data_IF_783573590117
#
_entry.id   IF_783573590117
#
_cell.length_a   1.000
_cell.length_b   1.000
_cell.length_c   1.000
_cell.angle_alpha   90.00
_cell.angle_beta   90.00
_cell.angle_gamma   90.00
#
_symmetry.space_group_name_H-M   'P 1'
#
loop_
_entity.id
_entity.type
_entity.pdbx_description
1 polymer ?
#
# COMPACT_ATOMS: atom_id res chain seq x y z
N UNK A 1 -19.83 9.90 16.40
CA UNK A 1 -20.91 10.08 16.00
C UNK A 1 -20.62 9.58 14.42
N UNK A 2 -21.18 9.83 13.68
CA UNK A 2 -21.51 9.29 11.72
C UNK A 2 -20.44 9.91 11.02
N UNK A 3 -19.59 10.93 11.30
CA UNK A 3 -18.78 11.32 10.76
C UNK A 3 -17.22 10.46 11.55
N UNK A 4 -17.43 10.81 12.68
CA UNK A 4 -16.13 10.43 13.38
C UNK A 4 -16.07 8.71 12.80
N UNK A 5 -17.23 8.00 12.72
CA UNK A 5 -17.12 6.34 12.16
C UNK A 5 -16.06 6.04 10.87
N UNK A 6 -17.47 7.30 10.14
CA UNK A 6 -16.51 7.04 8.91
C UNK A 6 -14.99 7.61 8.70
N UNK A 7 -14.85 8.67 9.35
CA UNK A 7 -13.26 8.65 9.57
C UNK A 7 -12.36 7.41 9.86
N UNK A 8 -12.89 6.99 10.62
CA UNK A 8 -12.16 5.99 11.68
C UNK A 8 -11.78 4.65 10.82
N UNK A 9 -12.65 4.16 9.76
CA UNK A 9 -13.25 3.71 8.84
C UNK A 9 -12.43 3.71 8.04
N UNK A 10 -11.87 4.83 7.54
CA UNK A 10 -11.13 5.43 6.60
C UNK A 10 -9.77 5.29 6.48
N UNK A 11 -9.47 5.44 7.85
CA UNK A 11 -7.92 5.50 8.47
C UNK A 11 -7.65 3.84 8.89
N UNK A 12 -8.60 3.47 9.10
CA UNK A 12 -8.08 1.60 9.05
C UNK A 12 -8.14 0.54 8.07
N UNK A 13 -9.12 1.36 6.55
CA UNK A 13 -8.46 1.14 5.58
C UNK A 13 -7.50 1.02 5.28
N UNK A 14 -6.66 2.12 5.36
CA UNK A 14 -5.62 2.89 4.63
C UNK A 14 -4.79 2.04 5.11
N UNK A 15 -4.33 1.99 6.41
CA UNK A 15 -3.66 1.48 7.59
C UNK A 15 -3.70 -0.61 6.90
N UNK A 16 -4.60 -1.15 6.53
CA UNK A 16 -5.12 -2.38 6.30
C UNK A 16 -4.68 -3.06 4.74
N UNK A 17 -4.50 -2.08 4.04
CA UNK A 17 -3.67 -1.81 2.85
C UNK A 17 -2.66 -1.51 2.93
N UNK A 18 -1.89 -0.64 3.71
CA UNK A 18 -0.38 -0.60 3.95
C UNK A 18 0.38 -2.20 4.56
N UNK A 19 -0.67 -2.88 5.14
CA UNK A 19 -0.55 -3.74 6.11
C UNK A 19 -0.02 -5.12 4.58
N UNK A 20 -1.68 -5.10 3.98
CA UNK A 20 -1.61 -5.79 2.95
C UNK A 20 -0.68 -5.53 1.67
N UNK A 21 0.15 -4.46 1.65
CA UNK A 21 1.07 -4.44 1.15
C UNK A 21 2.82 -5.18 1.31
N UNK A 22 2.64 -4.64 2.34
CA UNK A 22 3.87 -4.95 3.40
C UNK A 22 4.12 -6.66 3.52
N UNK A 23 2.96 -7.19 3.46
CA UNK A 23 2.66 -8.73 3.85
C UNK A 23 3.21 -9.35 2.73
N UNK A 24 3.30 -8.40 1.44
CA UNK A 24 3.27 -9.35 0.20
C UNK A 24 5.15 -8.67 -0.73
N UNK A 25 5.73 -8.00 0.21
CA UNK A 25 6.93 -7.36 -0.24
C UNK A 25 8.12 -9.05 -0.27
N UNK A 26 9.14 -8.39 -0.60
CA UNK A 26 10.33 -9.38 0.20
C UNK A 26 11.04 -8.93 1.48
N UNK A 27 11.29 -9.88 1.66
CA UNK A 27 11.93 -9.34 3.21
C UNK A 27 12.99 -8.50 3.00
N UNK A 28 13.62 -7.90 3.73
CA UNK A 28 14.35 -7.00 3.90
C UNK A 28 15.49 -7.57 4.22
N UNK A 29 15.86 -8.81 4.72
CA UNK A 29 16.63 -9.48 5.09
C UNK A 29 17.06 -10.61 3.58
N UNK A 30 16.14 -10.94 3.08
CA UNK A 30 16.17 -11.66 1.95
C UNK A 30 17.10 -11.15 0.56
N UNK A 31 16.70 -9.64 0.44
CA UNK A 31 17.68 -8.91 -0.19
C UNK A 31 18.80 -8.17 0.25
N UNK A 32 19.10 -8.23 1.81
CA UNK A 32 20.25 -7.63 2.10
C UNK A 32 20.05 -5.87 1.99
N UNK A 33 18.97 -5.57 1.49
CA UNK A 33 19.06 -3.89 1.17
C UNK A 33 17.90 -3.38 2.11
N UNK A 34 18.43 -2.42 2.35
CA UNK A 34 17.23 -1.33 2.80
C UNK A 34 16.79 -0.29 2.10
N UNK A 35 15.78 0.28 1.92
CA UNK A 35 15.11 2.15 1.68
C UNK A 35 13.26 1.60 1.28
N UNK A 36 13.30 2.47 1.27
CA UNK A 36 11.96 3.35 1.02
C UNK A 36 11.43 3.08 -0.13
N UNK A 37 10.56 2.55 -1.20
CA UNK A 37 10.09 2.57 -2.53
C UNK A 37 8.76 3.48 -2.39
N UNK A 38 8.16 4.54 -2.78
CA UNK A 38 7.11 5.50 -2.70
C UNK A 38 6.10 5.27 -4.06
N UNK A 39 5.50 4.67 -4.04
CA UNK A 39 4.00 4.79 -5.13
C UNK A 39 2.84 5.25 -4.97
N UNK A 40 2.36 5.51 -5.75
CA UNK A 40 1.03 6.43 -5.69
C UNK A 40 0.35 5.36 -6.91
N UNK A 41 -1.32 5.24 -6.48
CA UNK A 41 -2.37 4.90 -6.80
C UNK A 41 -3.91 4.98 -6.67
N UNK A 42 -4.53 5.16 -7.49
CA UNK A 42 -6.04 5.02 -6.61
C UNK A 42 -7.00 4.00 -6.33
N UNK A 43 -7.39 3.98 -5.40
CA UNK A 43 -8.18 2.88 -5.14
C UNK A 43 -9.96 3.28 -5.35
N UNK A 44 -10.28 2.51 -6.56
CA UNK A 44 -11.12 2.18 -7.46
C UNK A 44 -12.40 1.86 -6.04
N UNK A 45 -13.91 2.09 -6.77
CA UNK A 45 -14.89 1.82 -5.51
C UNK A 45 -14.95 0.06 -5.52
N UNK A 46 -14.56 -0.80 -5.98
CA UNK A 46 -14.51 -2.37 -5.65
C UNK A 46 -13.11 -2.41 -5.05
N UNK A 47 -12.64 -1.45 -4.59
CA UNK A 47 -11.14 -1.88 -3.93
C UNK A 47 -10.27 -2.58 -4.46
N UNK A 48 -10.17 -2.39 -6.03
CA UNK A 48 -8.85 -2.92 -6.68
C UNK A 48 -8.41 -1.30 -6.89
N UNK A 49 -7.07 -1.39 -6.96
CA UNK A 49 -6.22 -0.17 -7.36
C UNK A 49 -6.08 0.11 -8.62
N UNK A 50 -5.75 1.45 -9.49
CA UNK A 50 -5.11 1.68 -10.64
C UNK A 50 -3.71 1.21 -10.46
N UNK A 51 -3.29 1.31 -11.68
CA UNK A 51 -1.70 0.99 -11.96
C UNK A 51 -0.81 2.06 -11.41
N UNK A 52 0.22 1.21 -10.47
CA UNK A 52 1.00 2.06 -9.18
C UNK A 52 1.95 3.15 -10.24
N UNK A 53 2.57 3.81 -9.70
CA UNK A 53 3.31 5.19 -10.45
C UNK A 53 4.53 5.48 -9.13
N UNK A 54 5.56 4.55 -9.48
CA UNK A 54 7.01 5.20 -8.62
C UNK A 54 6.80 6.66 -8.52
N UNK A 55 7.07 7.51 -7.55
CA UNK A 55 7.36 8.35 -6.84
C UNK A 55 8.51 8.66 -6.51
N UNK A 56 8.98 7.72 -5.78
CA UNK A 56 10.62 7.97 -5.50
C UNK A 56 11.06 6.63 -5.25
N UNK A 57 12.22 6.28 -5.51
CA UNK A 57 13.05 5.11 -5.66
C UNK A 57 13.70 4.97 -4.37
N UNK A 58 13.56 3.64 -4.27
CA UNK A 58 14.46 3.20 -2.36
C UNK A 58 16.09 3.43 -3.03
N UNK A 59 16.11 4.18 -4.31
CA UNK A 59 17.60 3.66 -4.86
C UNK A 59 18.34 2.61 -5.12
N UNK A 60 17.08 1.33 -5.24
CA UNK A 60 17.41 0.09 -5.82
C UNK A 60 16.37 -0.57 -6.91
N UNK A 61 16.36 -0.91 -8.19
CA UNK A 61 15.89 -1.17 -8.69
C UNK A 61 14.75 -2.55 -8.66
N UNK A 62 15.90 -3.37 -7.74
CA UNK A 62 15.21 -4.28 -7.11
C UNK A 62 14.15 -4.20 -6.32
N UNK A 63 14.32 -3.32 -5.14
CA UNK A 63 13.15 -3.07 -4.10
C UNK A 63 12.55 -2.20 -4.75
N UNK A 64 11.98 -1.64 -5.72
CA UNK A 64 11.25 -0.92 -6.40
C UNK A 64 10.46 -1.65 -6.92
N UNK A 65 10.79 -2.53 -7.68
CA UNK A 65 10.15 -3.56 -8.37
C UNK A 65 9.26 -4.74 -7.56
N UNK A 66 10.05 -5.26 -6.52
CA UNK A 66 9.59 -5.81 -5.28
C UNK A 66 8.11 -5.07 -4.88
N UNK A 67 8.50 -3.45 -4.51
CA UNK A 67 7.36 -2.78 -4.19
C UNK A 67 6.43 -3.04 -5.09
N UNK A 68 6.37 -2.66 -6.47
CA UNK A 68 5.53 -2.43 -7.10
C UNK A 68 4.54 -3.49 -7.47
N UNK A 69 5.48 -4.87 -7.23
CA UNK A 69 4.98 -6.66 -7.32
C UNK A 69 3.59 -6.47 -6.29
N UNK A 70 4.24 -6.32 -5.24
CA UNK A 70 3.38 -6.01 -3.73
C UNK A 70 2.57 -5.39 -3.89
N UNK A 71 2.24 -4.07 -4.18
CA UNK A 71 1.45 -3.36 -4.53
C UNK A 71 0.14 -4.10 -5.28
N UNK A 72 0.75 -4.08 -6.35
CA UNK A 72 -0.48 -5.06 -7.13
C UNK A 72 -0.62 -6.52 -6.80
N UNK A 73 -0.23 -6.95 -5.88
CA UNK A 73 -0.77 -8.06 -5.45
C UNK A 73 -1.26 -8.19 -4.42
N UNK A 74 -1.75 -6.65 -3.76
CA UNK A 74 -2.61 -6.26 -2.52
C UNK A 74 -3.76 -5.71 -3.20
N UNK A 75 -4.30 -5.41 -4.64
CA UNK A 75 -4.91 -4.89 -4.93
C UNK A 75 -6.26 -6.05 -5.14
N UNK A 76 -6.82 -5.17 -4.37
CA UNK A 76 -8.83 -6.03 -4.31
C UNK A 76 -8.66 -7.09 -3.16
N UNK A 77 -7.62 -6.98 -2.19
CA UNK A 77 -7.50 -7.99 -1.29
C UNK A 77 -7.87 -7.39 0.29
N UNK A 78 -8.40 -6.60 0.56
CA UNK A 78 -9.11 -5.43 1.63
C UNK A 78 -10.06 -4.95 1.35
N UNK A 79 -11.20 -5.86 1.76
CA UNK A 79 -12.64 -5.23 1.37
C UNK A 79 -13.14 -3.59 1.77
N UNK A 80 -13.01 -2.59 0.60
CA UNK A 80 -13.58 -1.32 1.09
C UNK A 80 -14.58 -1.30 2.00
N UNK A 81 -15.20 -0.88 3.00
CA UNK A 81 -16.13 -0.13 4.03
C UNK A 81 -17.24 -0.17 2.99
N UNK A 82 -18.24 -0.21 3.06
CA UNK A 82 -19.12 0.86 2.66
C UNK A 82 -19.42 2.14 3.03
N UNK A 83 -19.06 2.19 4.62
CA UNK A 83 -19.46 3.87 5.23
C UNK A 83 -18.41 4.79 4.62
N UNK A 84 -17.33 4.60 3.71
CA UNK A 84 -16.72 5.36 3.36
C UNK A 84 -16.84 5.64 1.78
N UNK A 85 -17.68 5.32 1.40
CA UNK A 85 -18.13 5.38 0.43
C UNK A 85 -18.06 4.97 -1.08
N UNK A 86 -18.05 5.78 -2.11
CA UNK A 86 -17.50 4.96 -3.60
C UNK A 86 -16.80 6.02 -4.50
N UNK A 87 -16.05 7.03 -3.89
CA UNK A 87 -15.51 7.72 -4.55
C UNK A 87 -14.40 6.95 -4.53
N UNK A 88 -13.57 7.24 -5.44
CA UNK A 88 -11.92 7.07 -5.92
C UNK A 88 -10.65 7.73 -4.87
N UNK A 89 -10.48 6.69 -4.53
CA UNK A 89 -9.12 7.40 -3.09
C UNK A 89 -8.09 7.08 -3.63
N UNK A 90 -6.98 8.65 -3.99
CA UNK A 90 -5.96 8.66 -3.89
C UNK A 90 -4.89 8.07 -2.56
N UNK A 91 -3.96 7.80 -2.97
CA UNK A 91 -3.44 6.66 -1.87
C UNK A 91 -1.71 6.49 -2.00
N UNK A 92 -0.30 7.59 -1.50
CA UNK A 92 0.68 7.83 -1.27
C UNK A 92 1.10 6.64 -0.50
N UNK A 93 1.75 5.40 -1.14
CA UNK A 93 2.07 4.59 0.18
C UNK A 93 3.71 4.40 -0.10
N UNK A 94 3.83 4.72 1.10
CA UNK A 94 5.93 4.26 1.50
C UNK A 94 5.75 2.40 1.80
N UNK A 95 6.99 1.69 0.65
CA UNK A 95 7.04 0.04 0.73
C UNK A 95 8.59 0.55 1.47
N UNK A 96 8.23 0.06 2.76
CA UNK A 96 9.90 0.27 3.68
C UNK A 96 10.38 -1.19 3.46
N UNK A 97 11.80 -1.22 3.21
CA UNK A 97 12.65 -2.91 3.26
C UNK A 97 13.84 -2.20 4.37
N UNK A 98 13.18 -2.47 5.26
CA UNK A 98 14.30 -2.31 6.71
C UNK A 98 14.89 -4.00 7.28
N UNK A 99 16.71 -3.90 6.97
CA UNK A 99 16.69 -4.64 7.65
C UNK A 99 17.25 -5.49 8.82
N UNK A 100 16.62 -6.76 9.45
CA UNK A 100 16.24 -7.16 10.39
C UNK A 100 15.03 -6.65 11.45
N UNK A 101 14.49 -5.51 10.78
CA UNK A 101 13.14 -5.11 11.12
C UNK A 101 12.33 -5.89 10.81
N UNK A 102 10.91 -5.57 11.61
CA UNK A 102 9.69 -6.29 11.06
C UNK A 102 8.57 -5.19 11.58
#
# INVERSE_FOLDING_TARGET
>A
DAADRKRQAFLRYLDDIDEAVHARRLDGGETGLIGVAEYMFTVRPDGTFTDPVLRASSGSPQLDASARRAVLAASGKVRRPAIIGTEPIPVILHVKYQYGLR
#
